data_IF_426239115280
#
_entry.id   IF_426239115280
#
_cell.length_a   1.000
_cell.length_b   1.000
_cell.length_c   1.000
_cell.angle_alpha   90.00
_cell.angle_beta   90.00
_cell.angle_gamma   90.00
#
_symmetry.space_group_name_H-M   'P 1'
#
loop_
_entity.id
_entity.type
_entity.pdbx_description
1 polymer ?
#
# COMPACT_ATOMS: atom_id res chain seq x y z
N UNK A 1 13.67 0.40 11.74
CA UNK A 1 12.06 0.94 11.21
C UNK A 1 12.82 1.01 10.04
N UNK A 2 11.49 0.31 8.94
CA UNK A 2 12.18 0.07 7.87
C UNK A 2 11.36 1.31 6.90
N UNK A 3 11.20 1.54 5.40
CA UNK A 3 10.77 2.82 4.84
C UNK A 3 9.37 2.92 4.97
N UNK A 4 8.29 1.38 4.79
CA UNK A 4 7.84 0.94 5.02
C UNK A 4 6.83 1.58 6.12
N UNK A 5 7.04 1.27 7.05
CA UNK A 5 7.01 1.92 8.47
C UNK A 5 7.13 3.38 8.36
N UNK A 6 7.59 4.33 7.73
CA UNK A 6 7.98 5.47 7.95
C UNK A 6 7.23 6.06 7.21
N UNK A 7 6.81 5.75 5.74
CA UNK A 7 5.75 6.32 5.13
C UNK A 7 4.30 5.92 5.73
N UNK A 8 3.75 4.39 6.60
CA UNK A 8 3.26 4.40 7.09
C UNK A 8 2.43 5.40 8.35
N UNK A 9 3.67 5.68 9.08
CA UNK A 9 3.51 7.01 9.89
C UNK A 9 3.85 8.31 9.38
N UNK A 10 4.24 8.64 8.35
CA UNK A 10 3.59 9.74 7.13
C UNK A 10 2.03 9.92 7.30
N UNK A 11 1.52 8.54 6.74
CA UNK A 11 0.05 8.54 6.13
C UNK A 11 -0.96 8.86 8.23
N UNK A 12 -0.49 7.99 8.79
CA UNK A 12 -0.97 8.02 9.93
C UNK A 12 -1.07 10.09 10.41
N UNK A 13 -0.01 10.63 10.24
CA UNK A 13 0.44 12.03 10.58
C UNK A 13 -0.40 12.90 9.44
N UNK A 14 -0.26 12.55 8.50
CA UNK A 14 -1.19 13.57 7.50
C UNK A 14 -2.71 13.60 7.77
N UNK A 15 -3.06 12.61 8.00
CA UNK A 15 -4.50 11.79 8.48
C UNK A 15 -4.81 12.97 9.72
N UNK A 16 -3.99 12.49 10.61
CA UNK A 16 -4.11 13.86 11.70
C UNK A 16 -4.30 15.29 11.52
N UNK A 17 -3.56 15.84 10.38
CA UNK A 17 -3.21 16.80 10.03
C UNK A 17 -4.32 17.70 8.94
N UNK A 18 -5.29 16.36 8.89
CA UNK A 18 -6.41 16.63 7.50
C UNK A 18 -5.44 16.78 6.33
N UNK A 19 -4.66 16.12 6.02
CA UNK A 19 -3.48 15.96 4.98
C UNK A 19 -4.08 14.65 4.05
N UNK A 20 -5.94 15.16 3.45
CA UNK A 20 -6.34 13.49 3.18
C UNK A 20 -5.70 12.74 2.32
N UNK A 21 -5.02 13.74 0.94
CA UNK A 21 -4.49 13.33 -0.01
C UNK A 21 -3.13 12.59 -0.09
N UNK A 22 -2.27 13.60 0.44
CA UNK A 22 -1.01 12.73 1.47
C UNK A 22 -1.07 11.61 2.30
N UNK A 23 -2.43 11.71 2.96
CA UNK A 23 -2.18 10.38 3.96
C UNK A 23 -3.00 8.76 2.55
N UNK A 24 -3.87 9.61 1.68
CA UNK A 24 -3.91 8.28 0.81
C UNK A 24 -2.48 7.98 -0.16
N UNK A 25 -1.81 9.27 -0.42
CA UNK A 25 -0.47 8.30 -1.23
C UNK A 25 0.51 7.59 -0.20
N UNK A 26 0.85 8.27 0.84
CA UNK A 26 1.45 7.67 1.85
C UNK A 26 1.08 5.88 2.40
N UNK A 27 -0.23 6.08 2.25
CA UNK A 27 -0.25 4.99 2.55
C UNK A 27 -0.52 3.68 1.43
N UNK A 28 -0.66 3.99 0.50
CA UNK A 28 -0.10 2.93 -1.08
C UNK A 28 1.26 3.35 -0.70
N UNK A 29 2.23 4.01 -0.96
CA UNK A 29 3.51 3.72 -1.31
C UNK A 29 4.04 3.07 0.25
N UNK A 30 3.56 2.85 1.88
CA UNK A 30 3.91 2.13 2.51
C UNK A 30 3.68 0.56 1.99
N UNK A 31 2.36 0.60 1.71
CA UNK A 31 2.11 -1.31 0.76
C UNK A 31 2.86 -1.25 -0.40
N UNK A 32 3.45 0.01 -1.10
CA UNK A 32 3.81 -0.86 -1.87
C UNK A 32 5.46 -1.17 -1.79
N UNK A 33 6.00 -0.52 -0.83
CA UNK A 33 7.58 -0.98 0.03
C UNK A 33 7.65 -2.08 0.51
N UNK A 34 6.62 -2.48 1.38
CA UNK A 34 6.25 -3.87 1.82
C UNK A 34 6.27 -4.57 0.84
N UNK A 35 5.27 -4.67 -0.26
CA UNK A 35 5.02 -5.65 -1.13
C UNK A 35 6.72 -6.11 -1.67
N UNK A 36 7.44 -4.87 -2.25
CA UNK A 36 8.87 -4.76 -2.63
C UNK A 36 9.62 -6.13 -1.79
N UNK A 37 9.49 -5.67 -0.59
CA UNK A 37 10.36 -6.43 0.40
C UNK A 37 10.10 -7.87 0.46
N UNK A 38 9.05 -8.15 0.13
CA UNK A 38 8.30 -9.70 -0.35
C UNK A 38 8.88 -9.99 -1.69
N UNK A 39 8.71 -9.09 -2.51
CA UNK A 39 9.53 -9.77 -3.84
C UNK A 39 10.94 -9.69 -3.98
N UNK A 40 11.91 -8.93 -2.84
CA UNK A 40 13.23 -9.67 -3.03
C UNK A 40 13.15 -10.66 -2.41
N UNK A 41 12.16 -10.96 -1.30
CA UNK A 41 12.43 -12.23 -0.28
C UNK A 41 12.49 -13.71 -1.28
N UNK A 42 11.35 -13.63 -2.47
CA UNK A 42 10.94 -14.36 -2.84
C UNK A 42 11.72 -14.57 -4.39
N UNK A 43 13.10 -13.74 -4.07
CA UNK A 43 13.81 -13.90 -5.26
C UNK A 43 13.50 -13.43 -6.78
N UNK A 44 12.36 -12.28 -6.08
CA UNK A 44 11.60 -11.68 -7.56
C UNK A 44 12.35 -10.64 -7.94
N UNK A 45 12.11 -10.06 -9.44
CA UNK A 45 12.36 -8.77 -10.01
C UNK A 45 11.19 -8.25 -9.75
N UNK A 46 12.00 -6.78 -9.20
CA UNK A 46 10.84 -5.72 -8.69
C UNK A 46 9.94 -4.84 -9.96
N UNK A 47 8.74 -5.01 -10.51
CA UNK A 47 8.42 -4.36 -11.91
C UNK A 47 8.29 -2.83 -11.07
N UNK A 48 8.75 -2.17 -12.28
CA UNK A 48 8.34 -0.32 -12.47
C UNK A 48 7.36 0.25 -12.27
N UNK A 49 6.02 -1.02 -12.90
CA UNK A 49 4.68 -0.46 -12.94
C UNK A 49 3.73 -1.29 -11.93
N UNK A 50 2.95 -0.21 -11.22
CA UNK A 50 2.37 -0.71 -10.19
C UNK A 50 1.32 -2.41 -10.40
N UNK A 51 0.70 -2.01 -11.69
CA UNK A 51 -0.31 -3.33 -11.93
C UNK A 51 0.22 -4.35 -11.87
N UNK A 52 2.04 -4.67 -12.48
CA UNK A 52 2.42 -5.75 -11.95
C UNK A 52 3.30 -5.87 -10.78
N UNK A 53 3.52 -5.14 -9.68
CA UNK A 53 3.46 -5.63 -8.54
C UNK A 53 2.89 -5.77 -7.72
N UNK A 54 1.39 -5.57 -8.15
CA UNK A 54 0.30 -6.16 -7.75
C UNK A 54 -0.18 -7.65 -7.84
N UNK A 55 0.69 -8.07 -9.39
CA UNK A 55 0.25 -9.39 -9.76
C UNK A 55 1.06 -10.36 -9.03
N UNK A 56 2.55 -10.21 -8.25
CA UNK A 56 3.09 -10.69 -6.80
C UNK A 56 2.06 -11.29 -6.42
N UNK A 57 1.24 -10.52 -5.38
CA UNK A 57 0.50 -11.22 -4.42
C UNK A 57 -0.57 -11.64 -5.19
N UNK A 58 -1.19 -11.98 -6.31
CA UNK A 58 -2.40 -12.54 -7.35
C UNK A 58 -1.84 -14.15 -7.60
N UNK A 59 -0.19 -13.90 -7.84
CA UNK A 59 0.42 -15.37 -7.86
C UNK A 59 1.07 -16.15 -6.81
N UNK A 60 0.92 -15.62 -5.74
CA UNK A 60 0.81 -16.36 -4.01
C UNK A 60 -0.72 -16.27 -3.82
N UNK A 61 -2.43 -17.07 -4.74
CA UNK A 61 -3.00 -16.62 -4.59
C UNK A 61 -3.27 -16.07 -3.43
N UNK A 62 -3.11 -14.55 -3.41
CA UNK A 62 -3.88 -13.93 -2.84
C UNK A 62 -4.70 -12.93 -3.39
N UNK A 63 -5.73 -12.75 -3.68
CA UNK A 63 -6.73 -12.52 -4.95
C UNK A 63 -6.90 -11.61 -3.70
N UNK A 64 -7.80 -11.36 -2.71
CA UNK A 64 -8.28 -10.46 -2.42
C UNK A 64 -7.42 -9.40 -1.28
N UNK A 65 -5.90 -9.78 -1.52
CA UNK A 65 -4.79 -8.55 -0.84
C UNK A 65 -4.20 -8.36 -2.26
N UNK A 66 -4.40 -8.65 -2.96
CA UNK A 66 -4.42 -7.67 -4.55
C UNK A 66 -5.26 -6.61 -4.92
N UNK A 67 -6.67 -6.96 -4.56
CA UNK A 67 -7.58 -5.88 -4.98
C UNK A 67 -8.03 -5.12 -4.32
N UNK A 68 -7.20 -5.11 -2.64
CA UNK A 68 -6.86 -4.43 -1.63
C UNK A 68 -5.74 -2.98 -2.28
N UNK A 69 -5.11 -3.74 -3.03
CA UNK A 69 -3.77 -2.77 -3.41
C UNK A 69 -4.10 -2.10 -4.07
N UNK A 70 -4.84 -3.03 -5.53
CA UNK A 70 -5.00 -2.05 -6.36
C UNK A 70 -6.34 -0.69 -6.28
N UNK A 71 -7.19 -1.28 -5.19
CA UNK A 71 -7.89 0.03 -4.79
C UNK A 71 -7.15 1.28 -3.91
N UNK A 72 -5.94 0.84 -3.49
CA UNK A 72 -4.76 1.65 -2.71
C UNK A 72 -4.42 2.32 -3.98
N UNK A 73 -4.24 1.99 -4.76
CA UNK A 73 -3.36 2.56 -5.90
C UNK A 73 -4.42 3.20 -6.96
N UNK A 74 -5.50 2.67 -7.62
CA UNK A 74 -6.61 3.61 -7.57
C UNK A 74 -6.96 4.97 -7.31
N UNK A 75 -6.94 5.11 -5.63
CA UNK A 75 -7.39 5.99 -4.62
C UNK A 75 -5.90 7.05 -4.53
N UNK A 76 -4.88 6.29 -4.52
CA UNK A 76 -3.47 7.64 -4.99
C UNK A 76 -3.22 8.10 -6.45
N UNK A 77 -4.17 7.44 -7.13
CA UNK A 77 -4.08 8.32 -8.73
C UNK A 77 -4.85 9.70 -8.40
N UNK A 78 -6.13 9.05 -8.06
CA UNK A 78 -7.27 10.40 -8.32
C UNK A 78 -6.30 11.68 -6.55
N UNK A 79 -6.15 11.41 -5.73
CA UNK A 79 -5.47 11.86 -4.86
C UNK A 79 -4.18 12.62 -5.60
N UNK A 80 -3.63 12.32 -6.29
CA UNK A 80 -2.12 12.99 -6.80
C UNK A 80 -2.56 13.33 -7.84
N UNK A 81 -3.18 12.84 -8.90
CA UNK A 81 -3.87 13.60 -10.30
C UNK A 81 -5.25 14.00 -10.31
N UNK A 82 -6.45 13.66 -9.47
CA UNK A 82 -7.51 14.00 -9.79
C UNK A 82 -7.77 15.49 -9.58
N UNK A 83 -9.05 15.72 -10.30
CA UNK A 83 -9.35 17.26 -10.03
C UNK A 83 -10.17 17.91 -8.80
N UNK A 84 -10.34 16.81 -7.73
CA UNK A 84 -10.92 16.74 -6.58
C UNK A 84 -10.06 16.57 -5.11
N UNK A 85 -9.85 16.95 -4.04
CA UNK A 85 -10.24 16.55 -2.89
C UNK A 85 -10.20 15.24 -2.45
N UNK A 86 -9.17 14.58 -1.45
CA UNK A 86 -10.15 13.44 -1.09
C UNK A 86 -10.50 13.34 0.49
N UNK A 87 -11.95 12.60 0.73
CA UNK A 87 -12.42 13.52 2.12
C UNK A 87 -12.04 12.84 3.22
N UNK A 88 -12.02 12.54 4.25
CA UNK A 88 -11.41 12.12 5.98
C UNK A 88 -11.81 11.11 5.54
N UNK A 89 -13.03 10.17 5.09
CA UNK A 89 -13.98 8.89 5.12
C UNK A 89 -12.99 7.81 4.19
N UNK A 90 -12.74 8.71 3.20
CA UNK A 90 -11.48 7.35 2.10
C UNK A 90 -10.51 7.49 2.67
N UNK A 91 -9.78 8.54 3.15
CA UNK A 91 -8.32 9.26 3.94
C UNK A 91 -8.02 7.42 4.81
N UNK A 92 -9.39 7.77 5.72
CA UNK A 92 -9.18 6.76 7.02
C UNK A 92 -9.43 5.11 6.37
N UNK A 93 -9.89 5.20 5.52
CA UNK A 93 -10.19 3.48 5.20
C UNK A 93 -8.85 3.22 3.87
N UNK A 94 -8.09 4.19 3.65
CA UNK A 94 -7.19 4.05 2.93
C UNK A 94 -5.95 3.57 3.66
N UNK A 95 -5.46 4.63 5.08
CA UNK A 95 -5.29 3.96 6.14
C UNK A 95 -5.51 2.68 6.62
N UNK A 96 -6.61 2.17 6.75
CA UNK A 96 -6.88 1.18 7.43
C UNK A 96 -6.59 0.25 6.69
N UNK A 97 -6.84 -0.12 5.17
CA UNK A 97 -6.83 -1.00 4.71
C UNK A 97 -5.08 -0.97 4.27
N UNK A 98 -4.16 -0.45 4.29
CA UNK A 98 -2.63 -0.10 4.04
C UNK A 98 -2.26 -0.81 5.60
N UNK A 99 -2.91 -0.76 6.74
CA UNK A 99 -2.34 -1.32 7.98
C UNK A 99 -3.00 -2.69 7.58
N UNK A 100 -3.89 -3.46 7.49
CA UNK A 100 -4.24 -4.56 7.26
C UNK A 100 -3.13 -5.45 5.99
N UNK A 101 -3.03 -4.74 4.57
CA UNK A 101 -2.07 -5.43 4.01
C UNK A 101 -1.06 -5.45 4.40
N UNK A 102 -0.33 -4.41 5.04
CA UNK A 102 1.20 -4.74 5.29
C UNK A 102 1.22 -5.67 6.58
N UNK A 103 0.11 -6.14 7.16
CA UNK A 103 0.60 -7.41 8.22
C UNK A 103 0.49 -8.49 7.74
N UNK A 104 -0.61 -8.50 6.63
CA UNK A 104 -1.01 -10.09 5.66
C UNK A 104 0.09 -10.22 5.07
N UNK A 105 1.12 -9.08 4.40
CA UNK A 105 2.21 -9.20 3.51
C UNK A 105 3.01 -9.54 4.42
N UNK A 106 3.60 -9.18 5.68
CA UNK A 106 4.36 -9.63 6.89
C UNK A 106 4.58 -10.98 6.84
N UNK A 107 3.09 -11.50 7.39
CA UNK A 107 2.88 -13.09 7.94
C UNK A 107 3.03 -13.60 6.40
N UNK A 108 3.10 -13.67 5.33
CA UNK A 108 3.39 -14.39 3.70
C UNK A 108 5.04 -14.71 3.70
N UNK A 109 5.45 -13.05 3.93
CA UNK A 109 6.97 -12.88 4.22
C UNK A 109 7.56 -13.85 5.11
N UNK A 110 7.32 -14.35 6.96
CA UNK A 110 7.60 -15.24 7.31
C UNK A 110 7.46 -16.60 7.46
N UNK A 111 6.30 -16.60 6.45
CA UNK A 111 5.97 -17.77 6.08
C UNK A 111 7.13 -18.67 5.01
N UNK A 112 7.70 -17.58 4.12
CA UNK A 112 9.02 -18.14 2.79
C UNK A 112 10.25 -18.71 3.76
N UNK A 113 10.50 -18.97 5.67
CA UNK A 113 11.53 -18.96 6.12
C UNK A 113 11.62 -20.76 6.39
#
# INVERSE_FOLDING_TARGET
>A
MNKADILLNEAEIDLKFKCFNKSVSASYFAVRKEIEYLAIKLGSTIPRRDDKLINILKHLGKDKLAEDVLYLYERRKDADYGDTGMDEGIAINCLNIAKIVITEVRRLSQSIT
#
